data_IF_658526578613
#
_entry.id   IF_658526578613
#
_cell.length_a   1.000
_cell.length_b   1.000
_cell.length_c   1.000
_cell.angle_alpha   90.00
_cell.angle_beta   90.00
_cell.angle_gamma   90.00
#
_symmetry.space_group_name_H-M   'P 1'
#
loop_
_entity.id
_entity.type
_entity.pdbx_description
1 polymer ?
#
# COMPACT_ATOMS: atom_id res chain seq x y z
N UNK A 1 0.19 40.41 18.11
CA UNK A 1 -0.75 38.88 18.61
C UNK A 1 0.26 38.05 18.23
N UNK A 2 0.84 37.29 19.17
CA UNK A 2 2.32 36.90 18.75
C UNK A 2 1.84 34.71 18.29
N UNK A 3 0.62 34.80 18.57
CA UNK A 3 0.32 33.85 18.24
C UNK A 3 -0.31 33.18 17.13
N UNK A 4 -0.10 33.92 16.22
CA UNK A 4 -0.56 33.81 14.51
C UNK A 4 0.75 34.44 14.07
N UNK A 5 2.20 33.85 14.84
CA UNK A 5 3.30 34.45 14.28
C UNK A 5 3.84 33.48 13.22
N UNK A 6 4.56 34.26 12.01
CA UNK A 6 5.30 33.58 11.03
C UNK A 6 5.63 31.81 11.15
N UNK A 7 6.35 31.64 12.64
CA UNK A 7 6.87 30.52 13.34
C UNK A 7 5.15 29.46 12.78
N UNK A 8 4.38 29.42 13.96
CA UNK A 8 3.13 28.35 14.19
C UNK A 8 2.32 28.13 12.81
N UNK A 9 2.32 29.28 11.91
CA UNK A 9 2.04 28.65 10.62
C UNK A 9 3.00 28.25 9.50
N UNK A 10 4.63 28.30 9.74
CA UNK A 10 5.92 27.08 9.14
C UNK A 10 4.84 25.79 9.87
N UNK A 11 5.16 25.73 11.04
CA UNK A 11 4.73 24.36 11.98
C UNK A 11 3.65 23.63 11.00
N UNK A 12 2.71 24.47 11.08
CA UNK A 12 1.18 23.95 10.68
C UNK A 12 1.50 23.01 8.94
N UNK A 13 2.17 24.14 8.19
CA UNK A 13 2.90 23.75 6.52
C UNK A 13 3.72 22.78 6.72
N UNK A 14 4.75 22.41 7.72
CA UNK A 14 5.70 21.65 8.07
C UNK A 14 4.97 19.93 8.22
N UNK A 15 4.04 20.06 9.41
CA UNK A 15 3.42 19.16 9.72
C UNK A 15 2.36 18.00 8.77
N UNK A 16 1.64 19.28 7.69
CA UNK A 16 0.87 18.49 6.57
C UNK A 16 2.25 17.97 5.53
N UNK A 17 3.25 18.48 5.09
CA UNK A 17 3.93 18.17 4.21
C UNK A 17 4.83 16.99 4.87
N UNK A 18 5.25 16.64 6.23
CA UNK A 18 5.34 15.36 6.76
C UNK A 18 4.44 14.60 6.92
N UNK A 19 3.26 14.81 6.74
CA UNK A 19 2.19 13.60 6.97
C UNK A 19 2.12 12.94 5.36
N UNK A 20 1.97 14.10 4.41
CA UNK A 20 2.03 13.78 3.18
C UNK A 20 3.55 13.08 2.90
N UNK A 21 4.17 12.94 3.23
CA UNK A 21 5.82 12.19 3.12
C UNK A 21 6.16 11.11 3.87
N UNK A 22 4.99 11.10 4.98
CA UNK A 22 4.70 9.23 5.63
C UNK A 22 3.94 8.98 5.05
N UNK A 23 2.46 9.03 4.31
CA UNK A 23 2.10 8.23 3.70
C UNK A 23 2.64 7.87 1.96
N UNK A 24 3.86 8.59 1.47
CA UNK A 24 4.37 8.23 0.17
C UNK A 24 5.37 7.27 0.88
N UNK A 25 5.84 7.08 1.80
CA UNK A 25 6.96 6.51 2.56
C UNK A 25 6.44 4.95 2.95
N UNK A 26 5.35 5.28 3.32
CA UNK A 26 4.39 4.00 3.61
C UNK A 26 4.42 3.17 2.71
N UNK A 27 3.65 3.67 1.65
CA UNK A 27 3.33 2.97 0.24
C UNK A 27 4.52 2.29 -0.40
N UNK A 28 5.78 3.09 -0.34
CA UNK A 28 6.99 3.07 -1.08
C UNK A 28 7.82 1.67 -0.33
N UNK A 29 7.66 1.60 1.46
CA UNK A 29 7.82 0.48 1.82
C UNK A 29 6.95 -0.86 2.03
N UNK A 30 5.72 -0.73 1.88
CA UNK A 30 5.02 -1.91 1.23
C UNK A 30 5.29 -2.75 0.18
N UNK A 31 5.52 -1.19 -0.96
CA UNK A 31 6.00 -1.68 -2.38
C UNK A 31 7.27 -2.59 -2.56
N UNK A 32 8.25 -2.51 -1.90
CA UNK A 32 9.88 -2.98 -1.76
C UNK A 32 9.70 -4.00 -0.93
N UNK A 33 8.87 -3.91 0.39
CA UNK A 33 8.62 -5.25 0.84
C UNK A 33 7.87 -6.76 0.33
N UNK A 34 6.94 -6.37 -0.09
CA UNK A 34 6.10 -7.10 -1.35
C UNK A 34 7.14 -7.81 -2.47
N UNK A 35 7.87 -6.59 -3.23
CA UNK A 35 8.72 -7.21 -4.42
C UNK A 35 9.56 -7.91 -3.58
N UNK A 36 10.62 -8.29 -2.19
CA UNK A 36 11.58 -8.56 -1.77
C UNK A 36 10.98 -9.85 -2.02
N UNK A 37 9.91 -9.96 -1.08
CA UNK A 37 9.24 -11.36 -1.21
C UNK A 37 8.94 -11.85 -2.09
N UNK A 38 8.06 -11.60 -2.90
CA UNK A 38 7.96 -12.35 -4.27
C UNK A 38 8.82 -12.71 -5.31
N UNK A 39 10.02 -12.08 -5.37
CA UNK A 39 11.05 -11.71 -6.31
C UNK A 39 12.62 -11.74 -5.52
N UNK A 40 12.77 -12.17 -4.51
CA UNK A 40 14.07 -11.99 -3.91
C UNK A 40 14.37 -10.41 -3.65
N UNK A 41 15.89 -10.20 -2.99
CA UNK A 41 15.78 -9.02 -2.18
C UNK A 41 16.65 -8.62 -2.88
N UNK A 42 17.50 -8.99 -3.77
CA UNK A 42 18.59 -8.65 -4.88
C UNK A 42 17.99 -7.76 -6.12
N UNK A 43 18.37 -6.33 -6.13
CA UNK A 43 17.77 -5.44 -6.85
C UNK A 43 18.15 -5.70 -8.22
N UNK A 44 18.89 -6.29 -8.58
CA UNK A 44 19.74 -6.87 -9.82
C UNK A 44 18.53 -7.64 -10.92
N UNK A 45 18.23 -8.53 -9.65
CA UNK A 45 17.73 -9.66 -10.53
C UNK A 45 15.67 -9.47 -9.94
N UNK A 46 15.19 -8.43 -9.62
CA UNK A 46 14.20 -8.19 -9.16
C UNK A 46 13.57 -6.54 -9.84
N UNK A 47 12.90 -6.75 -11.23
CA UNK A 47 12.74 -5.25 -11.98
C UNK A 47 11.77 -4.68 -10.91
N UNK A 48 10.90 -5.40 -10.42
CA UNK A 48 9.82 -4.67 -10.11
C UNK A 48 10.46 -4.03 -8.12
N UNK A 49 11.38 -4.41 -7.90
CA UNK A 49 12.08 -3.94 -6.57
C UNK A 49 12.73 -3.24 -6.53
N UNK A 50 13.96 -3.25 -8.05
CA UNK A 50 14.87 -2.41 -8.79
C UNK A 50 13.72 -0.76 -8.86
N UNK A 51 12.71 -0.81 -9.55
CA UNK A 51 11.65 -0.09 -9.41
C UNK A 51 10.82 0.78 -8.15
N UNK A 52 10.78 0.11 -6.93
CA UNK A 52 10.26 0.48 -5.94
C UNK A 52 11.28 0.98 -5.04
N UNK A 53 12.53 0.95 -5.25
CA UNK A 53 14.46 1.27 -4.52
C UNK A 53 14.41 2.28 -5.61
N UNK A 54 14.45 2.77 -6.75
CA UNK A 54 13.93 3.76 -7.65
C UNK A 54 13.62 4.83 -6.90
N UNK A 55 12.08 4.67 -6.98
CA UNK A 55 11.04 5.85 -6.37
C UNK A 55 11.72 5.95 -4.85
N UNK A 56 11.92 5.19 -4.38
CA UNK A 56 12.39 5.35 -2.84
C UNK A 56 13.67 6.70 -2.63
N UNK A 57 14.62 6.39 -3.46
CA UNK A 57 15.58 6.83 -3.63
C UNK A 57 15.57 8.63 -4.27
N UNK A 58 14.15 8.64 -5.28
CA UNK A 58 13.99 10.06 -5.93
C UNK A 58 12.92 10.78 -3.84
N UNK A 59 12.14 10.30 -3.59
CA UNK A 59 11.37 10.79 -2.57
C UNK A 59 12.46 10.60 -1.79
N UNK A 60 13.88 10.64 -1.65
CA UNK A 60 14.78 10.92 -0.35
C UNK A 60 14.49 9.66 0.90
N UNK A 61 14.36 8.95 0.57
CA UNK A 61 13.97 7.69 1.67
C UNK A 61 15.44 7.39 1.96
N UNK A 62 15.84 7.03 3.11
CA UNK A 62 17.05 6.73 3.84
C UNK A 62 17.47 5.72 3.58
N UNK A 63 18.86 5.28 3.11
CA UNK A 63 19.24 3.89 2.60
C UNK A 63 18.62 2.33 3.98
N UNK A 64 18.76 3.20 4.87
CA UNK A 64 18.24 2.07 6.39
C UNK A 64 17.11 1.79 6.09
N UNK A 65 16.28 2.78 5.44
CA UNK A 65 14.82 2.07 5.45
C UNK A 65 14.62 1.51 4.22
N UNK A 66 15.19 1.40 3.00
CA UNK A 66 14.97 0.70 2.09
C UNK A 66 15.68 -0.91 2.16
N UNK A 67 16.73 -0.85 2.97
CA UNK A 67 17.88 -2.06 3.23
C UNK A 67 16.71 -2.82 4.52
N UNK A 68 15.88 -1.97 5.17
CA UNK A 68 14.97 -2.95 6.58
C UNK A 68 14.00 -3.36 5.83
N UNK A 69 13.28 -2.54 4.99
CA UNK A 69 12.01 -3.23 4.23
C UNK A 69 12.16 -3.98 3.42
N UNK A 70 13.59 -4.59 2.65
CA UNK A 70 13.65 -5.73 1.79
C UNK A 70 14.14 -6.78 3.31
N UNK A 71 14.77 -6.39 3.94
CA UNK A 71 15.08 -7.21 4.76
C UNK A 71 13.84 -8.68 4.98
N UNK A 72 12.86 -7.07 5.74
CA UNK A 72 11.32 -7.65 5.93
C UNK A 72 10.74 -8.48 4.88
N UNK A 73 10.59 -8.67 3.75
CA UNK A 73 10.56 -9.17 2.79
C UNK A 73 11.09 -10.36 2.60
N UNK A 74 12.30 -10.40 2.82
CA UNK A 74 12.96 -12.04 2.80
C UNK A 74 12.96 -12.23 4.04
N UNK A 75 12.19 -12.10 4.70
CA UNK A 75 11.41 -13.19 6.21
C UNK A 75 13.36 -12.93 6.96
N UNK A 76 14.13 -11.81 6.45
CA UNK A 76 15.44 -11.80 7.35
C UNK A 76 15.13 -11.14 8.32
N UNK A 77 14.14 -10.58 8.77
CA UNK A 77 13.31 -9.83 9.74
C UNK A 77 12.44 -10.28 10.69
N UNK A 78 12.23 -10.84 11.76
CA UNK A 78 10.86 -11.14 12.35
C UNK A 78 10.16 -9.71 12.70
N UNK A 79 8.88 -10.13 12.09
CA UNK A 79 7.28 -8.82 12.18
C UNK A 79 6.41 -9.07 11.28
N UNK A 80 5.79 -8.07 10.90
CA UNK A 80 4.61 -8.05 10.12
C UNK A 80 5.16 -8.27 8.71
N UNK A 81 4.39 -9.53 8.80
CA UNK A 81 4.38 -9.57 6.72
C UNK A 81 3.17 -8.69 6.05
N UNK A 82 3.62 -8.28 5.06
CA UNK A 82 2.34 -7.65 3.89
C UNK A 82 2.73 -8.84 2.95
N UNK A 83 1.02 -8.55 2.37
CA UNK A 83 0.64 -9.87 1.68
C UNK A 83 -0.40 -8.69 0.35
N UNK A 84 -0.17 -8.95 -1.03
CA UNK A 84 -1.16 -8.87 -1.48
C UNK A 84 -2.84 -9.56 -1.78
N UNK A 85 -3.69 -8.88 -1.60
CA UNK A 85 -4.96 -9.50 -1.07
C UNK A 85 -5.99 -8.58 -2.81
N UNK A 86 -6.70 -9.76 -3.40
CA UNK A 86 -7.58 -9.12 -4.25
C UNK A 86 -8.55 -9.13 -3.57
N UNK A 87 -9.90 -8.13 -3.80
CA UNK A 87 -11.01 -8.25 -3.25
C UNK A 87 -11.89 -7.27 -4.97
N UNK A 88 -12.61 -8.27 -5.27
CA UNK A 88 -14.07 -7.86 -6.13
C UNK A 88 -15.32 -7.24 -5.44
N UNK A 89 -15.60 -5.79 -6.43
CA UNK A 89 -16.91 -5.70 -5.86
C UNK A 89 -17.91 -4.63 -7.11
N UNK A 90 -18.43 -4.16 -6.65
CA UNK A 90 -18.91 -3.17 -7.53
C UNK A 90 -19.27 -1.88 -6.77
N UNK A 91 -19.07 -0.95 -7.96
CA UNK A 91 -19.30 1.06 -7.67
C UNK A 91 -21.07 0.96 -8.13
N UNK A 92 -20.94 2.34 -8.02
CA UNK A 92 -22.46 2.66 -8.62
C UNK A 92 -22.61 2.10 -10.18
N UNK A 93 -24.11 1.89 -10.39
CA UNK A 93 -24.94 1.46 -11.36
C UNK A 93 -23.77 0.49 -12.02
N UNK A 94 -23.71 -0.42 -11.30
CA UNK A 94 -23.27 -1.93 -10.95
C UNK A 94 -21.39 -2.34 -12.28
N UNK A 95 -21.11 -1.32 -11.91
CA UNK A 95 -19.77 -1.36 -12.69
C UNK A 95 -18.73 -2.12 -12.07
N UNK A 96 -18.27 -3.59 -12.27
CA UNK A 96 -16.99 -4.17 -11.56
C UNK A 96 -15.73 -3.35 -11.03
N UNK A 97 -15.72 -4.18 -9.95
CA UNK A 97 -14.12 -3.04 -9.26
C UNK A 97 -13.27 -4.53 -9.11
N UNK A 98 -12.39 -4.28 -9.27
CA UNK A 98 -11.15 -5.38 -8.99
C UNK A 98 -10.24 -4.06 -7.78
N UNK A 99 -10.10 -4.65 -6.92
CA UNK A 99 -9.39 -3.76 -5.98
C UNK A 99 -8.28 -4.60 -5.32
N UNK A 100 -6.70 -4.27 -5.61
CA UNK A 100 -5.43 -5.06 -5.26
C UNK A 100 -4.89 -3.85 -4.02
N UNK A 101 -4.62 -4.94 -2.75
CA UNK A 101 -4.08 -4.03 -1.65
C UNK A 101 -3.16 -4.78 -1.14
N UNK A 102 -2.10 -4.31 -0.56
CA UNK A 102 -0.94 -4.29 -0.42
C UNK A 102 -1.04 -4.43 1.45
N UNK A 103 -1.17 -5.44 2.04
CA UNK A 103 -2.11 -5.17 3.59
C UNK A 103 -0.77 -6.12 4.51
N UNK A 104 -0.75 -5.99 5.81
CA UNK A 104 -0.30 -6.66 6.51
C UNK A 104 -1.28 -7.35 7.55
N UNK A 105 -2.88 -7.07 7.71
CA UNK A 105 -4.13 -7.63 8.01
C UNK A 105 -5.19 -7.57 7.26
N UNK A 106 -5.14 -9.05 6.75
CA UNK A 106 -6.61 -8.88 5.29
C UNK A 106 -7.72 -8.91 5.68
N UNK A 107 -8.14 -8.95 7.32
CA UNK A 107 -9.56 -8.55 8.05
C UNK A 107 -9.77 -7.16 7.94
N UNK A 108 -8.68 -5.98 8.49
CA UNK A 108 -8.92 -4.74 8.39
C UNK A 108 -9.06 -4.12 6.62
N UNK A 109 -8.27 -4.76 5.93
CA UNK A 109 -8.23 -4.43 4.99
C UNK A 109 -9.58 -4.74 4.02
N UNK A 110 -10.17 -5.50 4.70
CA UNK A 110 -11.34 -5.89 4.30
C UNK A 110 -12.79 -5.10 4.36
N UNK A 111 -12.68 -5.22 5.77
CA UNK A 111 -13.26 -4.17 6.64
C UNK A 111 -13.08 -2.62 5.94
N UNK A 112 -11.90 -1.94 5.56
CA UNK A 112 -11.97 -0.76 4.80
C UNK A 112 -12.30 -0.77 3.57
N UNK A 113 -12.26 -1.99 2.59
CA UNK A 113 -12.37 -1.61 1.27
C UNK A 113 -14.04 -1.97 1.79
N UNK A 114 -14.60 -2.83 2.29
CA UNK A 114 -16.14 -3.04 2.35
C UNK A 114 -16.64 -1.95 2.58
N UNK A 115 -16.17 -1.01 3.98
CA UNK A 115 -16.55 0.75 4.24
C UNK A 115 -16.77 1.66 2.89
N UNK A 116 -15.78 1.75 2.28
CA UNK A 116 -14.92 2.74 1.48
C UNK A 116 -16.59 2.48 0.39
N UNK A 117 -16.42 1.18 -0.46
CA UNK A 117 -17.42 1.06 -1.14
C UNK A 117 -18.82 0.79 -1.02
N UNK A 118 -19.35 0.39 0.45
CA UNK A 118 -20.54 0.70 1.00
C UNK A 118 -21.00 2.44 1.02
N UNK A 119 -19.69 3.20 1.86
CA UNK A 119 -20.13 4.72 1.70
C UNK A 119 -20.33 5.13 0.41
N UNK A 120 -19.90 4.96 -0.39
CA UNK A 120 -20.01 5.71 -1.83
C UNK A 120 -20.80 4.92 -3.22
N UNK A 121 -21.54 4.12 -2.36
CA UNK A 121 -23.13 3.31 -3.27
C UNK A 121 -22.63 2.26 -4.20
N UNK A 122 -21.52 1.81 -3.63
CA UNK A 122 -21.21 0.43 -4.20
C UNK A 122 -21.30 -0.59 -2.89
N UNK A 123 -20.35 -2.00 -3.18
CA UNK A 123 -20.64 -3.16 -2.50
C UNK A 123 -19.56 -3.97 -2.72
N UNK A 124 -18.81 -5.01 -1.60
CA UNK A 124 -18.20 -5.62 -2.11
C UNK A 124 -18.89 -7.19 -2.23
N UNK A 125 -18.09 -7.62 -3.45
CA UNK A 125 -18.65 -9.05 -3.63
C UNK A 125 -17.86 -9.65 -3.63
N UNK A 126 -18.79 -11.64 -3.24
CA UNK A 126 -18.21 -12.46 -2.96
C UNK A 126 -17.68 -13.24 -4.36
N UNK A 127 -16.43 -13.17 -4.24
CA UNK A 127 -15.60 -14.00 -5.93
C UNK A 127 -16.62 -13.89 -7.17
N UNK A 128 -17.00 -13.22 -7.80
CA UNK A 128 -17.35 -12.79 -8.78
C UNK A 128 -16.94 -13.75 -10.05
N UNK A 129 -15.41 -13.66 -10.18
CA UNK A 129 -14.75 -14.19 -11.73
C UNK A 129 -14.67 -15.52 -11.14
N UNK A 130 -14.75 -16.25 -9.75
CA UNK A 130 -14.70 -17.49 -9.31
C UNK A 130 -15.96 -18.51 -10.01
N UNK A 131 -16.73 -17.45 -10.29
CA UNK A 131 -18.37 -18.22 -10.10
C UNK A 131 -18.65 -18.51 -11.89
N UNK A 132 -18.31 -17.80 -12.47
CA UNK A 132 -17.73 -17.89 -13.89
C UNK A 132 -17.24 -19.33 -14.44
N UNK A 133 -16.09 -19.34 -13.75
CA UNK A 133 -15.18 -20.49 -14.20
C UNK A 133 -15.87 -21.80 -13.55
N UNK A 134 -16.42 -21.85 -13.18
CA UNK A 134 -16.83 -23.19 -12.12
C UNK A 134 -18.64 -23.56 -12.74
N UNK A 135 -18.83 -22.46 -13.67
CA UNK A 135 -20.17 -22.44 -14.55
C UNK A 135 -19.47 -23.39 -15.76
N UNK A 136 -18.25 -23.06 -16.01
CA UNK A 136 -17.87 -24.03 -17.76
C UNK A 136 -17.20 -25.22 -17.61
N UNK A 137 -17.18 -25.78 -16.31
CA UNK A 137 -17.03 -27.18 -15.84
C UNK A 137 -18.27 -28.15 -15.15
#
# INVERSE_FOLDING_TARGET
>A
MAGHSKWANIQHRKGRQDAKRGKVFTKIIKEITVSARLGGGEVNFNPRLRAAVALAKEENMPQDNITRAIKKGTGELEGVSYEEVRYEGYGIGGAAIIIDCLTDNKQRAGADVRHALTKHGGNLGTCLLYTSDAADE
#
